data_IF_235093005579
#
_entry.id   IF_235093005579
#
_cell.length_a   1.000
_cell.length_b   1.000
_cell.length_c   1.000
_cell.angle_alpha   90.00
_cell.angle_beta   90.00
_cell.angle_gamma   90.00
#
_symmetry.space_group_name_H-M   'P 1'
#
loop_
_entity.id
_entity.type
_entity.pdbx_description
1 polymer ?
#
# COMPACT_ATOMS: atom_id res chain seq x y z
N UNK A 1 1.56 18.39 -14.37
CA UNK A 1 1.12 17.15 -13.97
C UNK A 1 0.70 16.88 -12.59
N UNK A 2 -1.01 17.27 -11.96
CA UNK A 2 -0.35 16.84 -11.22
C UNK A 2 -0.12 15.56 -10.30
N UNK A 3 0.54 14.76 -8.98
CA UNK A 3 1.09 13.76 -8.91
C UNK A 3 0.14 12.94 -8.75
N UNK A 4 -1.08 13.60 -8.01
CA UNK A 4 -2.64 12.55 -7.84
C UNK A 4 -2.87 11.86 -9.33
N UNK A 5 -2.37 12.66 -10.08
CA UNK A 5 -3.13 12.43 -11.51
C UNK A 5 -2.23 10.74 -11.81
N UNK A 6 -1.30 10.90 -11.38
CA UNK A 6 -0.02 9.73 -12.17
C UNK A 6 -0.38 8.79 -11.58
N UNK A 7 -1.51 8.54 -10.00
CA UNK A 7 -1.41 7.39 -9.47
C UNK A 7 -2.48 6.56 -10.06
N UNK A 8 -3.37 7.49 -10.99
CA UNK A 8 -4.58 6.97 -11.66
C UNK A 8 -4.13 6.58 -13.40
N UNK A 9 -2.89 6.70 -13.66
CA UNK A 9 -2.21 6.68 -15.14
C UNK A 9 -1.18 5.55 -15.01
N UNK A 10 -0.94 4.91 -14.02
CA UNK A 10 0.07 4.52 -13.39
C UNK A 10 -0.42 2.72 -13.01
N UNK A 11 0.49 1.72 -13.71
CA UNK A 11 -0.54 0.26 -13.37
C UNK A 11 -0.20 0.24 -11.51
N UNK A 12 1.28 0.42 -11.23
CA UNK A 12 1.43 0.27 -9.91
C UNK A 12 0.34 1.37 -9.35
N UNK A 13 0.08 2.61 -9.28
CA UNK A 13 -0.77 3.50 -8.72
C UNK A 13 -2.32 3.12 -8.67
N UNK A 14 -2.81 2.66 -9.95
CA UNK A 14 -4.07 1.83 -9.71
C UNK A 14 -4.14 0.63 -8.86
N UNK A 15 -3.15 -0.40 -8.46
CA UNK A 15 -2.88 -1.17 -7.50
C UNK A 15 -3.07 -0.81 -6.41
N UNK A 16 -2.26 0.03 -6.03
CA UNK A 16 -2.42 0.85 -4.64
C UNK A 16 -3.28 1.57 -4.27
N UNK A 17 -4.40 2.32 -5.42
CA UNK A 17 -5.42 2.58 -5.49
C UNK A 17 -6.40 1.71 -4.30
N UNK A 18 -6.85 0.65 -5.20
CA UNK A 18 -7.44 -0.14 -5.63
C UNK A 18 -7.09 -1.32 -3.73
N UNK A 19 -5.57 -1.02 -3.49
CA UNK A 19 -5.33 -1.89 -2.14
C UNK A 19 -5.86 -1.32 -1.14
N UNK A 20 -5.86 0.05 -1.40
CA UNK A 20 -5.84 1.18 -0.47
C UNK A 20 -7.55 1.74 -0.22
N UNK A 21 -8.30 1.49 -1.33
CA UNK A 21 -9.57 1.74 -0.84
C UNK A 21 -10.40 -0.03 0.00
N UNK A 22 -9.48 -0.90 -0.56
CA UNK A 22 -9.83 -2.22 0.04
C UNK A 22 -9.62 -2.26 1.35
N UNK A 23 -8.62 -1.87 1.83
CA UNK A 23 -8.00 -0.96 3.36
C UNK A 23 -8.69 -0.38 4.00
N UNK A 24 -9.44 0.59 3.88
CA UNK A 24 -10.36 1.78 4.38
C UNK A 24 -11.39 1.59 4.25
N UNK A 25 -12.46 0.93 3.26
CA UNK A 25 -13.55 0.76 3.56
C UNK A 25 -14.22 -0.81 3.81
N UNK A 26 -13.26 -2.12 3.60
CA UNK A 26 -13.79 -3.24 4.05
C UNK A 26 -12.91 -4.03 4.91
N UNK A 27 -13.77 -4.96 5.18
CA UNK A 27 -12.89 -5.75 6.31
C UNK A 27 -12.57 -7.01 5.62
N UNK A 28 -11.89 -7.98 6.92
CA UNK A 28 -10.27 -8.59 6.48
C UNK A 28 -10.44 -9.73 5.34
N UNK A 29 -11.87 -10.23 5.14
CA UNK A 29 -11.71 -11.23 4.05
C UNK A 29 -11.71 -10.35 2.73
N UNK A 30 -11.99 -9.62 2.19
CA UNK A 30 -11.66 -8.57 1.08
C UNK A 30 -10.03 -8.51 0.95
N UNK A 31 -9.26 -8.12 2.25
CA UNK A 31 -7.85 -7.60 1.96
C UNK A 31 -6.90 -8.85 1.43
N UNK A 32 -7.35 -10.36 2.77
CA UNK A 32 -6.54 -11.47 2.28
C UNK A 32 -6.91 -11.76 0.94
N UNK A 33 -8.32 -11.93 0.03
CA UNK A 33 -8.23 -12.08 -1.09
C UNK A 33 -7.55 -11.25 -2.08
N UNK A 34 -7.59 -10.15 -1.85
CA UNK A 34 -6.98 -8.70 -3.28
C UNK A 34 -5.61 -9.42 -2.86
N UNK A 35 -5.04 -9.23 -1.83
CA UNK A 35 -3.25 -10.24 -1.80
C UNK A 35 -3.28 -10.73 -2.43
N UNK A 36 -3.97 -12.35 -2.27
CA UNK A 36 -3.72 -13.96 -2.64
C UNK A 36 -4.13 -13.75 -4.40
N UNK A 37 -5.07 -12.70 -5.03
CA UNK A 37 -5.17 -12.36 -6.41
C UNK A 37 -4.61 -11.59 -7.20
N UNK A 38 -4.03 -10.56 -6.40
CA UNK A 38 -3.25 -9.38 -7.39
C UNK A 38 -1.64 -9.59 -6.80
N UNK A 39 -0.75 -10.15 -5.73
CA UNK A 39 0.49 -10.43 -5.58
C UNK A 39 0.73 -11.57 -6.69
N UNK A 40 2.28 -11.49 -6.95
CA UNK A 40 3.18 -12.39 -7.96
C UNK A 40 3.21 -13.46 -6.98
N UNK A 41 3.18 -15.17 -7.34
CA UNK A 41 3.66 -16.03 -6.44
C UNK A 41 4.89 -15.90 -5.94
N UNK A 42 5.61 -15.70 -5.94
CA UNK A 42 7.36 -14.98 -5.19
C UNK A 42 6.91 -14.09 -4.43
N UNK A 43 6.56 -13.33 -4.26
CA UNK A 43 6.22 -12.62 -2.74
C UNK A 43 5.30 -13.18 -1.82
N UNK A 44 4.09 -14.25 -2.75
CA UNK A 44 3.23 -15.27 -1.53
C UNK A 44 3.93 -16.32 -0.57
N UNK A 45 4.79 -16.33 -1.80
CA UNK A 45 5.94 -17.79 -1.34
C UNK A 45 6.73 -17.34 -0.26
N UNK A 46 7.32 -15.91 -0.26
CA UNK A 46 8.32 -15.18 0.57
C UNK A 46 7.51 -14.59 1.83
N UNK A 47 6.15 -14.21 1.65
CA UNK A 47 5.53 -13.58 2.49
C UNK A 47 3.58 -14.13 2.33
N UNK A 48 3.52 -15.20 2.81
CA UNK A 48 1.95 -15.83 2.76
C UNK A 48 0.50 -14.35 2.60
N UNK A 49 -0.03 -14.83 1.97
CA UNK A 49 -1.07 -13.82 2.00
C UNK A 49 -2.25 -13.53 3.73
N UNK A 50 -2.23 -14.55 4.19
CA UNK A 50 -2.24 -14.23 5.63
C UNK A 50 -1.70 -13.81 6.34
N UNK A 51 -0.38 -14.10 6.18
CA UNK A 51 0.26 -12.67 6.81
C UNK A 51 0.44 -11.74 6.42
N UNK A 52 0.34 -10.82 5.32
CA UNK A 52 0.23 -9.76 4.78
C UNK A 52 -0.81 -8.82 5.34
N UNK A 53 -1.88 -9.73 5.00
CA UNK A 53 -3.25 -9.42 5.25
C UNK A 53 -3.50 -9.00 6.68
N UNK A 54 -2.89 -9.82 7.75
CA UNK A 54 -2.74 -9.65 9.19
C UNK A 54 -2.10 -8.20 9.51
N UNK A 55 -1.09 -7.85 9.32
CA UNK A 55 -0.16 -6.87 9.07
C UNK A 55 -1.17 -5.96 8.79
N UNK A 56 -1.70 -5.68 7.48
CA UNK A 56 -2.49 -4.26 7.78
C UNK A 56 -3.78 -4.45 8.30
N UNK A 57 -4.38 -6.01 8.84
CA UNK A 57 -5.18 -5.92 9.85
C UNK A 57 -4.50 -4.93 11.28
N UNK A 58 -3.71 -4.91 11.65
CA UNK A 58 -2.83 -4.60 12.58
C UNK A 58 -2.17 -3.29 12.63
N UNK A 59 -1.72 -2.96 11.15
CA UNK A 59 -1.77 -1.45 11.01
C UNK A 59 -2.98 -0.94 11.00
N UNK A 60 -4.39 -1.11 10.52
CA UNK A 60 -5.72 -0.54 10.85
C UNK A 60 -6.45 -0.35 12.13
N UNK A 61 -5.85 -1.24 12.57
CA UNK A 61 -6.11 -1.34 14.68
C UNK A 61 -5.13 0.08 15.06
N UNK A 62 -3.87 0.20 14.83
CA UNK A 62 -3.25 0.50 15.20
C UNK A 62 -2.98 2.46 15.21
N UNK A 63 -3.45 2.32 13.49
CA UNK A 63 -3.41 3.91 12.84
C UNK A 63 -4.55 4.14 11.98
N UNK A 64 -6.27 3.15 12.14
CA UNK A 64 -7.19 3.76 11.46
C UNK A 64 -6.86 3.44 9.82
N UNK A 65 -7.32 4.61 9.63
CA UNK A 65 -7.70 4.95 7.84
C UNK A 65 -6.47 5.92 7.52
N UNK A 66 -6.28 5.22 6.09
CA UNK A 66 -5.04 5.93 5.24
C UNK A 66 -5.61 6.67 4.53
N UNK A 67 -4.77 8.22 4.37
CA UNK A 67 -4.87 8.74 3.68
C UNK A 67 -4.19 9.32 2.84
N UNK A 68 -3.77 9.58 1.60
CA UNK A 68 -2.95 10.07 0.55
C UNK A 68 -2.37 11.58 0.39
N UNK A 69 -1.10 11.67 1.91
CA UNK A 69 -0.61 13.13 1.85
C UNK A 69 0.31 13.42 0.71
N UNK A 70 1.10 12.77 0.22
CA UNK A 70 1.86 13.08 -1.09
C UNK A 70 2.31 11.89 -1.77
N UNK A 71 2.38 12.25 -3.02
CA UNK A 71 3.15 10.99 -3.68
C UNK A 71 4.54 11.68 -3.76
N UNK A 72 5.49 10.82 -3.25
CA UNK A 72 7.09 10.96 -3.76
C UNK A 72 7.61 10.50 -4.54
N UNK A 73 7.17 9.51 -5.53
CA UNK A 73 7.84 9.05 -6.49
C UNK A 73 6.45 8.08 -6.84
N UNK A 74 6.81 8.28 -8.64
CA UNK A 74 5.79 7.28 -9.23
C UNK A 74 6.04 7.22 -10.64
N UNK A 75 6.00 5.88 -11.45
CA UNK A 75 6.27 5.28 -12.85
C UNK A 75 5.01 4.62 -13.40
N UNK A 76 5.48 3.97 -14.14
CA UNK A 76 4.74 2.80 -14.42
C UNK A 76 4.58 1.71 -13.76
N UNK A 77 5.50 1.69 -13.05
CA UNK A 77 6.10 -0.17 -12.55
C UNK A 77 5.77 -0.01 -10.54
N UNK A 78 6.20 1.68 -10.45
CA UNK A 78 6.41 2.00 -8.98
C UNK A 78 5.82 2.98 -8.60
N UNK A 79 5.35 2.96 -7.53
CA UNK A 79 4.84 3.79 -6.86
C UNK A 79 5.37 4.10 -5.40
N UNK A 80 5.68 5.37 -4.89
CA UNK A 80 6.15 5.63 -3.29
C UNK A 80 4.89 6.91 -2.97
N UNK A 81 4.49 6.27 -2.06
CA UNK A 81 3.16 7.25 -1.35
C UNK A 81 3.80 7.43 0.24
N UNK A 82 3.77 8.92 0.19
CA UNK A 82 3.49 9.00 2.27
C UNK A 82 2.03 9.34 2.42
N UNK A 83 1.51 8.88 3.01
CA UNK A 83 0.13 8.37 3.81
C UNK A 83 0.00 8.85 4.79
N UNK A 84 -1.07 9.62 5.56
CA UNK A 84 -1.39 10.72 6.85
C UNK A 84 -2.73 9.14 7.38
N UNK A 85 -2.11 8.84 8.48
CA UNK A 85 -2.70 7.89 9.87
C UNK A 85 -3.95 8.89 10.40
N UNK A 86 -4.90 8.14 10.44
CA UNK A 86 -6.55 8.59 10.88
C UNK A 86 -6.14 8.74 12.97
N UNK A 87 -5.75 7.94 13.17
CA UNK A 87 -5.06 7.99 14.51
C UNK A 87 -3.74 8.57 14.68
N UNK A 88 -3.29 9.22 13.70
CA UNK A 88 -2.01 10.23 13.61
C UNK A 88 -0.43 9.21 13.41
N UNK A 89 0.19 9.73 12.80
CA UNK A 89 1.54 9.87 12.20
C UNK A 89 1.39 9.36 11.13
N UNK A 90 3.03 9.04 10.42
CA UNK A 90 2.85 8.76 8.85
C UNK A 90 3.18 7.37 8.59
N UNK A 91 2.69 7.19 7.39
CA UNK A 91 2.95 5.78 6.71
C UNK A 91 3.46 6.18 5.32
N UNK A 92 4.70 5.18 4.75
CA UNK A 92 5.19 5.72 3.73
C UNK A 92 4.48 4.41 2.94
N UNK A 93 4.60 3.81 2.20
CA UNK A 93 3.83 2.92 1.03
C UNK A 93 4.66 2.77 -0.37
N UNK A 94 5.84 1.47 -0.34
CA UNK A 94 6.15 1.52 -2.02
C UNK A 94 6.00 0.26 -2.74
N UNK A 95 5.66 0.25 -3.29
CA UNK A 95 4.54 -0.69 -4.25
C UNK A 95 5.15 -1.04 -6.16
N UNK A 96 5.68 -1.91 -5.92
CA UNK A 96 5.90 -2.20 -7.21
C UNK A 96 5.07 -3.33 -8.48
N UNK A 97 4.76 -3.37 -9.27
CA UNK A 97 4.44 -4.53 -9.92
C UNK A 97 4.94 -4.54 -11.60
N UNK A 98 4.67 -5.95 -11.69
CA UNK A 98 5.17 -6.21 -13.24
C UNK A 98 4.56 -5.46 -14.54
N UNK A 99 5.70 -5.85 -15.26
CA UNK A 99 5.26 -4.47 -16.86
C UNK A 99 4.53 -5.31 -17.32
N UNK A 100 4.42 -7.02 -17.50
CA UNK A 100 3.49 -7.33 -17.95
C UNK A 100 1.96 -7.36 -17.48
N UNK A 101 0.72 -7.62 -18.29
CA UNK A 101 -0.24 -7.71 -17.65
C UNK A 101 -0.57 -9.27 -16.89
N UNK A 102 -0.86 -9.28 -15.87
CA UNK A 102 -2.14 -8.44 -14.81
C UNK A 102 -1.23 -7.11 -14.31
N UNK A 103 0.09 -7.05 -14.35
CA UNK A 103 0.35 -6.49 -13.07
C UNK A 103 0.07 -6.51 -11.98
N UNK A 104 0.38 -7.69 -11.89
CA UNK A 104 0.94 -8.14 -10.64
C UNK A 104 1.60 -7.38 -9.64
N UNK A 105 1.30 -7.40 -8.35
CA UNK A 105 2.61 -6.73 -7.24
C UNK A 105 3.92 -7.43 -6.91
N UNK A 106 4.50 -7.29 -7.08
CA UNK A 106 5.88 -8.18 -6.99
C UNK A 106 6.60 -7.04 -5.98
N UNK A 107 6.45 -6.24 -5.45
CA UNK A 107 6.75 -5.89 -3.95
C UNK A 107 6.15 -4.71 -3.50
N UNK A 108 5.91 -5.11 -2.20
CA UNK A 108 5.39 -4.35 -1.30
C UNK A 108 5.91 -3.84 0.19
N UNK A 109 6.39 -2.34 0.25
CA UNK A 109 7.02 -2.13 1.57
C UNK A 109 5.68 -1.17 2.34
N UNK A 110 5.53 -1.34 3.51
CA UNK A 110 4.77 -0.48 4.45
C UNK A 110 5.37 -0.22 5.79
N UNK A 111 5.77 1.05 5.90
CA UNK A 111 6.83 1.61 6.86
C UNK A 111 5.81 2.76 7.63
N UNK A 112 5.40 2.32 8.88
CA UNK A 112 5.17 3.71 9.95
C UNK A 112 6.67 4.48 10.01
N UNK A 113 6.02 6.17 9.98
CA UNK A 113 7.54 6.83 10.13
C UNK A 113 7.19 7.15 11.38
N UNK A 114 7.55 6.95 12.61
CA UNK A 114 8.03 7.21 13.83
C UNK A 114 8.91 8.85 13.92
N UNK A 115 7.79 10.08 14.15
CA UNK A 115 8.36 11.27 14.57
C UNK A 115 9.11 10.68 15.81
N UNK A 116 10.42 10.97 15.57
CA UNK A 116 11.13 10.96 16.61
C UNK A 116 11.35 12.37 16.89
N UNK A 117 10.34 12.67 18.07
CA UNK A 117 10.63 13.60 19.03
C UNK A 117 11.74 13.99 19.70
N UNK A 118 12.76 14.74 18.48
CA UNK A 118 13.69 15.00 19.10
C UNK A 118 13.26 16.38 20.15
N UNK A 119 13.55 15.58 21.53
CA UNK A 119 13.43 16.26 22.92
C UNK A 119 14.62 17.10 23.06
N UNK A 120 13.87 18.14 23.63
CA UNK A 120 14.57 19.67 24.38
C UNK A 120 15.40 20.05 23.39
#
# INVERSE_FOLDING_TARGET
>A
MDDKHVLKTSAAGMRLIALMTIYNQWGDGRLLRYIAESCHADLLLAHAAETRAAQFNALREAMGKLQVQQVIGASKENVIVLLRAEFGGEVLIDMRVEEGYPHAITDISVTPLTLSTSGV
#
